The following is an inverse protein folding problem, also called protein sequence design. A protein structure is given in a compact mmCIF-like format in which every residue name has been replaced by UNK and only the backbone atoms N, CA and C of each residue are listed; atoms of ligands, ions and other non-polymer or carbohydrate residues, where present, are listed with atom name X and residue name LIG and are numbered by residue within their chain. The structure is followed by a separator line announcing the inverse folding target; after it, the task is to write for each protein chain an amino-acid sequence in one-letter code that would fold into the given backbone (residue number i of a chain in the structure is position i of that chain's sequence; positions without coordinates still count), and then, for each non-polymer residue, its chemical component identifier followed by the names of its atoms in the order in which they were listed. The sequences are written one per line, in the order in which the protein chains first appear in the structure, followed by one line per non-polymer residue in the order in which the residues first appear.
data_IF_296218692706
#
_entry.id   IF_296218692706
#
_cell.length_a   1.000
_cell.length_b   1.000
_cell.length_c   1.000
_cell.angle_alpha   90.00
_cell.angle_beta   90.00
_cell.angle_gamma   90.00
#
_symmetry.space_group_name_H-M   'P 1'
#
loop_
_entity.id
_entity.type
_entity.pdbx_description
1 polymer ?
#
# COMPACT_ATOMS: atom_id res chain seq x y z
N UNK A 1 -9.38 -8.84 -10.48
CA UNK A 1 -8.67 -7.47 -10.57
C UNK A 1 -7.44 -7.90 -10.07
N UNK A 2 -7.50 -7.61 -8.60
CA UNK A 2 -6.03 -7.88 -8.29
C UNK A 2 -5.20 -8.91 -8.06
N UNK A 3 -5.74 -10.07 -8.44
CA UNK A 3 -5.45 -11.75 -8.42
C UNK A 3 -4.87 -12.01 -10.32
N UNK A 4 -5.05 -10.91 -11.23
CA UNK A 4 -4.45 -10.69 -12.32
C UNK A 4 -2.96 -10.05 -12.43
N UNK A 5 -3.33 -9.22 -11.75
CA UNK A 5 -1.41 -8.53 -11.45
C UNK A 5 -0.32 -9.34 -11.06
N UNK A 6 0.99 -9.13 -11.99
CA UNK A 6 2.02 -9.75 -11.30
C UNK A 6 2.05 -9.47 -9.76
N UNK A 7 2.81 -10.78 -8.98
CA UNK A 7 3.01 -10.61 -7.92
C UNK A 7 3.61 -9.30 -7.46
N UNK A 8 4.90 -9.49 -8.20
CA UNK A 8 5.84 -8.45 -7.67
C UNK A 8 5.00 -6.70 -7.89
N UNK A 9 4.00 -6.53 -8.37
CA UNK A 9 3.26 -5.28 -8.42
C UNK A 9 2.55 -5.35 -7.25
N UNK A 10 1.87 -6.20 -6.94
CA UNK A 10 0.99 -6.29 -5.61
C UNK A 10 2.05 -6.18 -4.47
N UNK A 11 3.36 -6.71 -4.42
CA UNK A 11 4.14 -6.46 -3.15
C UNK A 11 4.98 -4.98 -3.38
N UNK A 12 4.87 -4.53 -4.64
CA UNK A 12 5.06 -2.76 -4.39
C UNK A 12 4.35 -1.98 -4.06
N UNK A 13 2.70 -2.49 -4.40
CA UNK A 13 1.88 -1.85 -3.51
C UNK A 13 1.96 -1.89 -2.03
N UNK A 14 1.95 -2.89 -1.67
CA UNK A 14 1.78 -3.02 -0.54
C UNK A 14 3.40 -3.02 0.35
N UNK A 15 4.79 -2.10 -0.22
CA UNK A 15 5.65 -1.99 0.54
C UNK A 15 5.46 -0.94 0.42
N UNK A 16 4.89 0.21 -0.35
CA UNK A 16 4.40 1.75 -0.19
C UNK A 16 3.46 2.37 0.87
N UNK A 17 2.36 1.01 0.89
CA UNK A 17 1.73 0.94 1.77
C UNK A 17 2.02 0.48 3.92
N UNK A 18 3.40 0.02 3.85
CA UNK A 18 4.00 -0.69 5.26
C UNK A 18 4.85 0.66 5.25
N UNK A 19 5.32 0.83 4.16
CA UNK A 19 6.49 2.60 4.87
C UNK A 19 5.58 3.60 4.87
N UNK A 20 4.55 3.36 5.03
CA UNK A 20 3.69 4.84 5.26
C UNK A 20 3.21 4.37 6.42
N UNK A 21 2.91 3.04 7.05
CA UNK A 21 2.57 2.70 8.67
C UNK A 21 3.45 2.82 9.04
N UNK A 22 4.81 2.45 8.92
CA UNK A 22 6.06 2.62 9.92
C UNK A 22 6.52 3.92 9.96
N UNK A 23 5.99 5.37 9.07
CA UNK A 23 6.00 6.38 9.98
C UNK A 23 7.20 7.07 8.81
N UNK A 24 7.89 6.36 7.62
CA UNK A 24 8.90 7.11 6.62
C UNK A 24 8.69 8.36 6.45
N UNK A 25 10.13 8.73 6.47
CA UNK A 25 10.21 10.49 6.45
C UNK A 25 9.71 10.37 4.82
N UNK A 26 8.86 11.73 4.93
CA UNK A 26 8.41 12.48 3.74
C UNK A 26 9.14 12.43 1.91
N UNK A 27 11.06 12.75 2.53
CA UNK A 27 11.52 13.13 1.60
C UNK A 27 12.06 11.66 0.95
N UNK A 28 11.93 10.76 1.70
CA UNK A 28 11.95 9.09 1.34
C UNK A 28 11.35 8.63 0.76
N UNK A 29 10.18 8.46 1.40
CA UNK A 29 8.67 8.41 0.17
C UNK A 29 8.23 9.10 -1.31
N UNK A 30 8.73 10.10 -1.09
CA UNK A 30 8.92 10.91 -2.15
C UNK A 30 9.63 10.64 -3.40
N UNK A 31 11.02 9.88 -2.95
CA UNK A 31 11.88 9.67 -3.87
C UNK A 31 11.66 8.12 -4.57
N UNK A 32 11.25 7.54 -3.61
CA UNK A 32 10.47 6.24 -3.76
C UNK A 32 9.74 5.92 -4.50
N UNK A 33 8.40 6.91 -4.54
CA UNK A 33 7.35 7.43 -5.24
C UNK A 33 7.43 7.92 -6.86
N UNK A 34 9.01 8.36 -6.95
CA UNK A 34 9.41 9.15 -8.33
C UNK A 34 9.58 8.00 -8.96
N UNK A 35 10.37 6.91 -7.93
CA UNK A 35 11.23 5.86 -8.79
C UNK A 35 10.28 4.51 -9.56
N UNK A 36 9.04 4.28 -8.69
CA UNK A 36 8.20 3.79 -9.21
C UNK A 36 7.38 4.28 -10.50
N UNK A 37 7.08 6.13 -10.21
CA UNK A 37 6.59 6.48 -11.71
C UNK A 37 7.28 6.48 -12.34
N UNK A 38 8.79 6.13 -12.70
CA UNK A 38 9.50 5.84 -13.86
C UNK A 38 9.66 4.69 -14.39
N UNK A 39 9.02 3.15 -13.56
CA UNK A 39 9.22 2.15 -13.93
C UNK A 39 8.03 1.25 -14.36
N UNK A 40 6.86 2.65 -14.17
CA UNK A 40 5.40 2.03 -14.25
C UNK A 40 4.94 1.39 -13.34
N UNK A 41 5.31 1.44 -12.27
CA UNK A 41 4.90 0.57 -10.73
C UNK A 41 3.66 1.24 -10.91
N UNK A 42 2.69 0.25 -9.69
CA UNK A 42 1.49 0.60 -9.48
C UNK A 42 1.94 1.71 -7.66
N UNK A 43 1.04 2.78 -8.04
CA UNK A 43 1.08 3.67 -6.74
C UNK A 43 0.02 3.82 -6.40
N UNK A 44 -1.39 3.37 -6.77
CA UNK A 44 -2.39 3.33 -6.14
C UNK A 44 -3.33 2.18 -6.42
N UNK A 45 -4.54 1.71 -6.24
CA UNK A 45 -5.65 0.35 -6.17
C UNK A 45 -6.36 0.68 -7.40
N UNK A 46 -6.07 2.25 -8.21
CA UNK A 46 -6.77 2.20 -9.05
C UNK A 46 -5.79 1.66 -10.46
N UNK A 47 -4.83 1.52 -10.25
CA UNK A 47 -3.44 1.07 -10.92
C UNK A 47 -3.68 -0.62 -11.49
N UNK A 48 -4.20 -1.19 -10.73
CA UNK A 48 -4.76 -2.48 -11.04
C UNK A 48 -6.67 -2.34 -11.19
N UNK A 49 -6.99 -1.15 -11.72
CA UNK A 49 -8.45 -1.64 -11.97
C UNK A 49 -9.46 -1.49 -10.26
N UNK A 50 -9.22 -1.30 -9.83
CA UNK A 50 -9.55 -1.64 -8.35
C UNK A 50 -10.51 -0.58 -7.74
N UNK A 51 -11.49 -0.19 -7.77
CA UNK A 51 -12.62 1.27 -7.24
C UNK A 51 -13.15 1.02 -6.66
N UNK A 52 -13.77 -0.42 -5.79
CA UNK A 52 -14.52 -0.51 -5.45
C UNK A 52 -14.48 0.53 -3.78
N UNK A 53 -15.36 0.61 -3.22
CA UNK A 53 -15.64 1.82 -1.77
C UNK A 53 -14.96 0.51 -0.60
N UNK A 54 -15.13 -0.28 -0.96
CA UNK A 54 -14.19 -1.79 0.13
C UNK A 54 -13.11 -2.12 0.13
N UNK A 55 -12.89 -1.86 -0.91
CA UNK A 55 -11.94 -2.83 -1.09
C UNK A 55 -10.58 -2.49 -0.18
N UNK A 56 -10.08 -0.82 0.08
CA UNK A 56 -9.52 -1.47 1.38
C UNK A 56 -9.38 -2.05 2.68
N UNK A 57 -11.07 -1.82 2.89
CA UNK A 57 -11.31 -2.67 3.99
C UNK A 57 -11.37 -3.87 4.29
N UNK A 58 -11.25 -4.24 2.95
CA UNK A 58 -11.74 -6.18 2.80
C UNK A 58 -9.91 -6.55 2.69
N UNK A 59 -9.04 -5.31 2.06
CA UNK A 59 -7.81 -5.77 2.19
C UNK A 59 -7.20 -6.01 3.28
N UNK A 60 -7.20 -5.07 4.26
CA UNK A 60 -6.72 -4.88 5.71
C UNK A 60 -6.85 -6.12 6.42
N UNK A 61 -8.72 -6.11 6.04
CA UNK A 61 -8.91 -7.29 6.75
C UNK A 61 -8.42 -8.90 7.13
N UNK A 62 -8.40 -9.08 5.18
CA UNK A 62 -8.16 -10.08 4.81
C UNK A 62 -6.28 -10.41 5.76
N UNK A 63 -5.58 -9.43 5.12
CA UNK A 63 -4.25 -9.05 5.56
C UNK A 63 -3.81 -9.22 7.18
N UNK A 64 -4.60 -8.45 7.81
CA UNK A 64 -4.75 -8.71 9.07
C UNK A 64 -5.08 -10.09 9.76
N UNK A 65 -5.56 -10.77 9.12
CA UNK A 65 -6.07 -12.02 9.67
C UNK A 65 -5.41 -13.44 9.24
N UNK A 66 -4.72 -13.32 8.22
CA UNK A 66 -3.92 -14.48 7.10
C UNK A 66 -2.36 -13.91 7.15
N UNK A 67 -2.13 -12.95 7.05
CA UNK A 67 -0.60 -12.55 6.45
C UNK A 67 0.15 -12.80 8.19
N UNK A 68 1.23 -14.10 7.62
CA UNK A 68 2.09 -14.51 8.71
C UNK A 68 2.81 -13.45 9.16
N UNK A 69 3.40 -12.39 8.83
CA UNK A 69 4.08 -11.27 9.56
C UNK A 69 3.58 -10.00 8.98
N UNK A 70 2.54 -9.60 9.01
CA UNK A 70 1.39 -8.27 9.38
C UNK A 70 1.77 -7.27 10.64
N UNK A 71 2.16 -8.41 12.11
CA UNK A 71 3.04 -7.82 13.14
C UNK A 71 4.41 -7.48 12.70
N UNK A 72 5.06 -7.95 12.22
CA UNK A 72 6.83 -7.70 12.14
C UNK A 72 7.21 -6.28 11.74
N UNK A 73 6.61 -5.57 12.29
CA UNK A 73 6.59 -3.76 11.85
C UNK A 73 7.53 -3.20 13.36
N UNK A 74 8.63 -2.06 12.92
CA UNK A 74 9.54 -1.43 13.90
C UNK A 74 8.55 -1.14 15.10
N UNK A 75 7.27 -0.69 14.54
CA UNK A 75 5.97 0.27 15.42
C UNK A 75 4.70 -0.48 15.97
N UNK A 76 4.20 -0.72 16.69
CA UNK A 76 2.83 -1.17 16.71
C UNK A 76 1.94 -0.88 15.41
N UNK A 77 1.74 -2.01 14.63
CA UNK A 77 0.49 -1.99 13.75
C UNK A 77 -0.91 -1.99 14.60
N UNK A 78 -1.46 -1.47 13.42
CA UNK A 78 -3.22 -1.55 13.46
C UNK A 78 -3.71 -1.63 12.62
N UNK A 79 -5.05 -2.87 12.06
CA UNK A 79 -5.74 -2.64 11.08
C UNK A 79 -5.90 -0.98 11.12
N UNK A 80 -6.31 -0.07 11.57
CA UNK A 80 -6.57 1.27 11.63
C UNK A 80 -5.17 1.88 10.81
N UNK A 81 -4.19 2.05 10.95
CA UNK A 81 -2.60 2.45 11.02
C UNK A 81 -2.62 1.54 9.10
N UNK A 82 -2.84 0.29 8.83
CA UNK A 82 -2.78 0.16 7.79
C UNK A 82 -3.87 1.00 6.69
N UNK A 83 -5.17 0.62 6.93
CA UNK A 83 -6.32 1.88 6.22
C UNK A 83 -5.64 3.14 5.61
N UNK A 84 -5.14 3.92 7.12
CA UNK A 84 -4.39 5.42 6.81
C UNK A 84 -3.49 5.12 5.97
N UNK A 85 -2.61 4.25 6.07
CA UNK A 85 -1.37 4.22 4.61
C UNK A 85 -2.14 4.02 3.25
N UNK A 86 -2.92 3.37 3.07
CA UNK A 86 -3.82 3.12 2.34
C UNK A 86 -4.25 4.68 1.62
N UNK A 87 -4.81 5.29 2.55
CA UNK A 87 -5.46 6.73 2.07
C UNK A 87 -4.93 7.61 1.87
N UNK A 88 -3.59 7.57 2.54
CA UNK A 88 -2.06 8.73 2.79
C UNK A 88 -1.66 8.42 1.08
N UNK A 89 -1.27 7.03 1.05
CA UNK A 89 -1.03 6.49 -0.54
C UNK A 89 -1.71 7.10 -1.84
N UNK A 90 -3.17 6.86 -1.60
CA UNK A 90 -4.42 7.46 -2.35
C UNK A 90 -3.99 8.75 -2.83
N UNK A 91 -4.36 9.55 -1.66
CA UNK A 91 -3.64 10.99 -1.71
C UNK A 91 -2.68 11.76 -2.34
N UNK A 92 -1.37 10.86 -2.48
CA UNK A 92 -0.31 11.20 -2.49
C UNK A 92 -0.32 10.90 -4.33
N UNK A 93 -0.83 9.63 -4.43
CA UNK A 93 -1.29 9.35 -6.39
C UNK A 93 -2.02 10.38 -6.48
N UNK A 94 -2.98 11.09 -6.20
CA UNK A 94 -3.96 11.88 -7.48
C UNK A 94 -3.46 13.09 -7.14
N UNK A 95 -2.45 13.37 -6.86
CA UNK A 95 -1.33 14.66 -6.99
C UNK A 95 -0.11 14.44 -7.86
#
# INVERSE_FOLDING_TARGET
ELARALHGEQVALGLLVQLLAEGRDEAFMADLLGFYGRLGLPRALEDFGVRAPDAVERIVSVSWDTAPYIRNFVHPLSPQVLAEGFATLSRIAAG
#
